data_IF_076926376287
#
_entry.id   IF_076926376287
#
_cell.length_a   1.000
_cell.length_b   1.000
_cell.length_c   1.000
_cell.angle_alpha   90.00
_cell.angle_beta   90.00
_cell.angle_gamma   90.00
#
_symmetry.space_group_name_H-M   'P 1'
#
loop_
_entity.id
_entity.type
_entity.pdbx_description
1 polymer ?
#
# COMPACT_ATOMS: atom_id res chain seq x y z
N UNK A 1 -7.08 10.27 6.34
CA UNK A 1 -6.76 8.63 6.90
C UNK A 1 -5.87 7.95 6.59
N UNK A 2 -5.11 7.23 7.47
CA UNK A 2 -4.40 6.36 7.09
C UNK A 2 -5.16 4.83 7.40
N UNK A 3 -4.72 4.19 6.05
CA UNK A 3 -4.64 2.26 6.03
C UNK A 3 -3.79 1.79 6.02
N UNK A 4 -3.70 1.18 6.59
CA UNK A 4 -2.78 -0.18 6.95
C UNK A 4 -3.26 -1.11 6.57
N UNK A 5 -2.88 -1.59 5.03
CA UNK A 5 -3.09 -2.77 4.12
C UNK A 5 -2.40 -4.18 5.25
N UNK A 6 -1.35 -4.00 5.53
CA UNK A 6 -0.29 -4.89 6.50
C UNK A 6 0.54 -4.18 7.52
N UNK A 7 0.76 -4.56 8.33
CA UNK A 7 1.45 -4.64 9.46
C UNK A 7 2.00 -5.96 10.58
N UNK A 8 2.12 -6.72 9.56
CA UNK A 8 3.10 -8.26 9.96
C UNK A 8 4.10 -8.23 9.30
N UNK A 9 5.06 -9.10 10.59
CA UNK A 9 6.17 -9.65 9.51
C UNK A 9 5.75 -10.94 7.92
N UNK A 10 6.09 -10.62 7.15
CA UNK A 10 6.03 -11.59 6.15
C UNK A 10 7.48 -12.10 5.51
N UNK A 11 7.62 -13.14 5.33
CA UNK A 11 8.51 -14.10 4.84
C UNK A 11 9.01 -13.58 3.76
N UNK A 12 10.49 -13.63 3.14
CA UNK A 12 10.75 -13.37 1.89
C UNK A 12 10.27 -14.26 0.96
N UNK A 13 9.84 -13.77 -0.73
CA UNK A 13 8.80 -13.83 -0.88
C UNK A 13 8.25 -13.08 -1.87
N UNK A 14 7.59 -13.96 -2.96
CA UNK A 14 6.46 -12.97 -3.66
C UNK A 14 5.09 -12.56 -2.74
N UNK A 15 4.87 -11.54 -2.76
CA UNK A 15 2.99 -11.16 -2.29
C UNK A 15 2.48 -10.02 -2.58
N UNK A 16 1.14 -10.57 -3.05
CA UNK A 16 0.47 -9.90 -3.90
C UNK A 16 -1.03 -9.18 -2.85
N UNK A 17 -1.46 -8.55 -2.94
CA UNK A 17 -2.41 -7.79 -1.59
C UNK A 17 -3.55 -6.59 -2.67
N UNK A 18 -4.95 -7.05 -2.69
CA UNK A 18 -5.79 -6.42 -3.03
C UNK A 18 -5.91 -5.44 -2.32
N UNK A 19 -6.17 -4.06 -2.55
CA UNK A 19 -6.52 -2.59 -1.63
C UNK A 19 -8.02 -2.84 -1.97
N UNK A 20 -8.81 -2.87 -1.30
CA UNK A 20 -10.09 -2.58 -1.80
C UNK A 20 -10.32 -0.49 -1.74
N UNK A 21 -10.57 -0.38 -2.46
CA UNK A 21 -10.79 1.29 -2.33
C UNK A 21 -12.23 1.80 -2.19
N UNK A 22 -12.52 0.91 -1.77
CA UNK A 22 -14.54 1.38 -1.70
C UNK A 22 -14.58 2.58 -0.43
N UNK A 23 -15.86 3.36 -1.32
CA UNK A 23 -15.69 4.30 -0.25
C UNK A 23 -14.79 5.85 -0.41
N UNK A 24 -13.76 5.38 -1.23
CA UNK A 24 -12.82 6.18 -1.68
C UNK A 24 -13.13 7.31 -2.96
N UNK A 25 -12.70 8.41 -3.12
CA UNK A 25 -12.80 9.70 -4.33
C UNK A 25 -12.16 8.96 -5.42
N UNK A 26 -12.21 9.25 -6.53
CA UNK A 26 -11.25 9.38 -7.76
C UNK A 26 -10.13 10.32 -7.38
N UNK A 27 -9.05 10.05 -7.34
CA UNK A 27 -7.73 11.25 -6.72
C UNK A 27 -6.46 9.99 -7.14
N UNK A 28 -5.22 10.86 -6.65
CA UNK A 28 -3.91 10.14 -6.39
C UNK A 28 -3.79 9.91 -4.69
N UNK A 29 -3.59 8.66 -4.14
CA UNK A 29 -3.29 8.86 -3.21
C UNK A 29 -1.87 7.60 -2.76
N UNK A 30 -1.07 8.17 -1.80
CA UNK A 30 0.24 7.37 -1.80
C UNK A 30 0.14 6.44 -1.22
N UNK A 31 1.06 5.40 -1.50
CA UNK A 31 1.62 4.18 -0.26
C UNK A 31 2.86 4.47 -0.47
N UNK A 32 2.92 3.67 1.17
CA UNK A 32 4.53 3.92 1.32
C UNK A 32 4.84 2.08 1.62
N UNK A 33 6.22 1.39 1.09
CA UNK A 33 6.08 -0.39 1.39
C UNK A 33 7.60 0.12 2.40
N UNK A 34 7.55 -0.65 3.46
CA UNK A 34 8.88 -0.53 4.03
C UNK A 34 9.14 -2.01 4.33
N UNK A 35 10.55 -2.52 4.40
CA UNK A 35 10.62 -3.66 5.24
C UNK A 35 12.14 -3.61 5.73
N UNK A 36 11.94 -4.66 6.84
CA UNK A 36 12.88 -4.48 8.40
C UNK A 36 13.43 -3.12 8.79
N UNK A 37 12.51 -1.73 8.36
CA UNK A 37 13.49 -0.82 8.11
C UNK A 37 14.51 -0.23 7.34
N UNK A 38 14.84 -1.00 6.67
CA UNK A 38 16.07 -0.73 5.66
C UNK A 38 15.71 -0.29 4.41
N UNK A 39 14.00 -0.80 4.16
CA UNK A 39 13.79 -0.17 2.58
C UNK A 39 12.64 0.57 2.90
N UNK A 40 12.37 1.42 2.12
CA UNK A 40 11.47 2.23 2.33
C UNK A 40 11.11 2.31 0.59
N UNK A 41 9.81 2.32 0.17
CA UNK A 41 10.09 2.79 -1.28
C UNK A 41 8.15 3.32 -1.09
N UNK A 42 7.91 4.76 -1.61
CA UNK A 42 7.09 5.36 -1.45
C UNK A 42 6.24 5.43 -3.66
N UNK A 43 5.32 5.30 -3.18
CA UNK A 43 4.69 5.48 -5.10
C UNK A 43 3.15 5.71 -5.01
N UNK A 44 3.08 6.58 -5.70
CA UNK A 44 1.54 7.27 -6.19
C UNK A 44 0.73 6.25 -6.59
N UNK A 45 -0.69 5.97 -6.69
CA UNK A 45 -1.69 5.32 -7.22
C UNK A 45 -3.22 6.25 -7.43
N UNK A 46 -2.94 5.99 -9.24
CA UNK A 46 -4.39 6.80 -9.35
C UNK A 46 -5.86 5.80 -9.24
N UNK A 47 -6.85 6.22 -8.75
CA UNK A 47 -7.99 5.76 -8.45
C UNK A 47 -8.73 6.58 -9.11
N UNK A 48 -8.67 5.98 -10.51
CA UNK A 48 -10.46 6.19 -11.38
C UNK A 48 -11.49 5.67 -11.24
N UNK A 49 -12.41 6.16 -11.42
CA UNK A 49 -14.00 5.40 -11.23
C UNK A 49 -14.74 5.67 -13.02
#
# INVERSE_FOLDING_TARGET
>A
MIQELVNNKITAGNHEYTFNSDGLPSGTYIYRLEANNEFVSTRKMMLLK
#
